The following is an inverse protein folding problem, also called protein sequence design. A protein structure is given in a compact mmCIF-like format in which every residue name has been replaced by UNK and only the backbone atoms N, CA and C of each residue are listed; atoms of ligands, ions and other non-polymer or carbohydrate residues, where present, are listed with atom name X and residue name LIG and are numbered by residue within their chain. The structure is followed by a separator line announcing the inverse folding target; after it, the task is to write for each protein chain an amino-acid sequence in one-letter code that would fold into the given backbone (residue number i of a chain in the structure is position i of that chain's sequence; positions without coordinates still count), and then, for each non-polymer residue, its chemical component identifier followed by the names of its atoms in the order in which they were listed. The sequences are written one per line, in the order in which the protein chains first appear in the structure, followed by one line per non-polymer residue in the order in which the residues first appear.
data_IF_193739098217
#
_entry.id   IF_193739098217
#
_cell.length_a   1.000
_cell.length_b   1.000
_cell.length_c   1.000
_cell.angle_alpha   90.00
_cell.angle_beta   90.00
_cell.angle_gamma   90.00
#
_symmetry.space_group_name_H-M   'P 1'
#
loop_
_entity.id
_entity.type
_entity.pdbx_description
1 polymer ?
#
# COMPACT_ATOMS: atom_id res chain seq x y z
N UNK A 1 27.07 24.61 -14.22
CA UNK A 1 26.52 23.60 -12.48
C UNK A 1 25.13 23.55 -13.49
N UNK A 2 24.30 22.35 -12.95
CA UNK A 2 23.15 22.27 -12.80
C UNK A 2 22.54 22.49 -11.69
N UNK A 3 21.20 23.67 -11.81
CA UNK A 3 20.23 23.95 -10.48
C UNK A 3 19.59 23.51 -10.15
N UNK A 4 19.16 22.52 -9.36
CA UNK A 4 17.97 21.64 -8.43
C UNK A 4 17.93 21.98 -7.41
N UNK A 5 16.14 22.29 -7.47
CA UNK A 5 15.40 22.14 -6.65
C UNK A 5 14.63 21.50 -6.34
N UNK A 6 14.20 21.06 -4.96
CA UNK A 6 13.52 20.03 -4.49
C UNK A 6 12.13 20.38 -3.80
N UNK A 7 11.85 19.71 -3.84
CA UNK A 7 10.02 19.22 -4.09
C UNK A 7 9.53 17.87 -2.75
N UNK A 8 10.16 17.92 -1.57
CA UNK A 8 9.67 16.59 -0.66
C UNK A 8 9.21 17.82 0.73
N UNK A 9 7.90 17.16 1.23
CA UNK A 9 7.30 17.35 2.73
C UNK A 9 7.95 16.97 3.77
N UNK A 10 9.08 16.14 3.31
CA UNK A 10 10.16 15.78 5.11
C UNK A 10 10.96 16.73 5.18
N UNK A 11 11.42 17.23 6.00
CA UNK A 11 12.42 18.25 6.70
C UNK A 11 13.84 17.62 6.49
N UNK A 12 13.67 16.09 6.66
CA UNK A 12 15.11 15.78 7.09
C UNK A 12 15.32 14.53 5.51
N UNK A 13 14.51 14.63 4.88
CA UNK A 13 14.52 13.98 3.55
C UNK A 13 15.26 15.08 2.78
N UNK A 14 14.95 16.67 2.92
CA UNK A 14 15.49 17.25 2.13
C UNK A 14 17.00 18.12 2.71
N UNK A 15 17.30 17.73 4.10
CA UNK A 15 18.40 18.03 4.26
C UNK A 15 19.19 16.78 3.98
N UNK A 16 19.31 15.89 3.55
CA UNK A 16 19.88 14.82 3.03
C UNK A 16 19.82 14.91 1.90
N UNK A 17 19.08 15.42 0.74
CA UNK A 17 19.16 15.39 -0.70
C UNK A 17 20.08 16.48 -1.07
N UNK A 18 19.86 17.96 -0.06
CA UNK A 18 20.59 19.04 0.24
C UNK A 18 21.98 19.00 0.09
N UNK A 19 22.22 17.76 0.67
CA UNK A 19 23.47 16.92 1.44
C UNK A 19 24.24 16.72 -0.12
N UNK A 20 23.63 15.78 -0.65
CA UNK A 20 23.71 14.87 -1.94
C UNK A 20 24.01 15.96 -3.17
N UNK A 21 23.61 16.93 -3.52
CA UNK A 21 23.47 18.12 -4.19
C UNK A 21 25.04 18.51 -4.04
N UNK A 22 24.91 19.20 -2.66
CA UNK A 22 26.60 19.94 -1.89
C UNK A 22 27.97 19.08 -2.67
N UNK A 23 27.96 17.50 -2.94
CA UNK A 23 28.90 16.63 -2.68
C UNK A 23 29.44 16.65 -4.42
N UNK A 24 28.60 16.83 -5.03
CA UNK A 24 28.83 16.86 -6.24
C UNK A 24 28.61 18.35 -6.81
N UNK A 25 29.90 18.72 -7.05
CA UNK A 25 30.64 20.33 -7.89
C UNK A 25 29.60 20.24 -9.12
N UNK A 26 29.16 19.39 -9.97
CA UNK A 26 28.38 19.88 -11.14
C UNK A 26 26.62 20.36 -11.19
N UNK A 27 26.39 20.03 -9.61
CA UNK A 27 25.22 20.89 -9.02
C UNK A 27 25.12 22.27 -7.93
N UNK A 28 23.94 22.79 -8.36
CA UNK A 28 24.00 24.00 -7.20
C UNK A 28 22.74 24.01 -6.69
N UNK A 29 22.70 23.70 -5.68
CA UNK A 29 21.29 23.97 -4.85
C UNK A 29 20.20 25.01 -4.71
N UNK A 30 18.81 24.88 -5.57
CA UNK A 30 18.34 26.27 -5.89
C UNK A 30 17.30 26.20 -4.65
N UNK A 31 16.97 25.87 -3.99
CA UNK A 31 15.91 25.57 -2.84
C UNK A 31 15.05 24.59 -2.84
N UNK A 32 14.02 24.64 -2.29
CA UNK A 32 13.02 23.72 -1.79
C UNK A 32 11.65 24.37 -2.00
N UNK A 33 10.55 23.77 -2.24
CA UNK A 33 9.13 23.89 -1.96
C UNK A 33 8.37 22.62 -1.40
N UNK A 34 7.50 23.66 -0.47
CA UNK A 34 6.83 22.73 0.62
C UNK A 34 5.31 22.34 0.30
N UNK A 35 4.96 23.50 -1.07
CA UNK A 35 3.68 22.74 -1.87
C UNK A 35 3.56 23.43 -3.50
N UNK A 36 2.72 22.50 -4.03
CA UNK A 36 2.80 22.80 -5.38
C UNK A 36 2.72 24.06 -6.05
N UNK A 37 1.97 24.70 -5.48
CA UNK A 37 1.60 26.56 -5.57
C UNK A 37 3.42 26.83 -5.67
N UNK A 38 4.08 26.92 -4.28
CA UNK A 38 5.23 26.97 -4.10
C UNK A 38 5.98 26.58 -4.87
N UNK A 39 6.06 25.30 -5.67
CA UNK A 39 6.90 24.55 -6.46
C UNK A 39 6.99 25.76 -8.11
N UNK A 40 5.78 25.86 -8.51
CA UNK A 40 5.67 26.84 -9.19
C UNK A 40 6.07 27.92 -9.63
N UNK A 41 6.00 28.60 -7.94
CA UNK A 41 6.44 30.42 -7.94
C UNK A 41 7.84 30.01 -7.90
N UNK A 42 8.40 29.26 -7.45
CA UNK A 42 10.25 28.97 -7.40
C UNK A 42 11.05 28.43 -8.73
N UNK A 43 10.22 27.93 -9.12
CA UNK A 43 10.48 27.28 -10.50
C UNK A 43 10.56 28.84 -11.44
N UNK A 44 9.45 29.62 -11.54
CA UNK A 44 9.60 30.25 -12.17
C UNK A 44 10.39 31.71 -11.75
N UNK A 45 10.94 31.84 -10.51
CA UNK A 45 11.76 32.90 -9.71
C UNK A 45 13.67 31.89 -10.12
N UNK A 46 13.55 30.82 -9.56
CA UNK A 46 15.11 30.17 -9.82
C UNK A 46 15.58 29.80 -10.93
N UNK A 47 14.39 29.31 -11.72
CA UNK A 47 14.76 28.73 -13.49
C UNK A 47 15.72 27.46 -13.46
N UNK A 48 15.15 26.34 -12.24
CA UNK A 48 16.01 25.23 -12.16
C UNK A 48 16.30 24.19 -13.66
N UNK A 49 17.32 23.72 -13.58
CA UNK A 49 17.79 22.90 -14.73
C UNK A 49 16.93 21.68 -14.68
N UNK A 50 17.16 21.15 -13.01
CA UNK A 50 16.23 19.95 -12.49
C UNK A 50 15.57 20.13 -11.35
N UNK A 51 14.47 19.12 -11.18
CA UNK A 51 13.57 19.03 -9.97
C UNK A 51 14.48 17.52 -9.32
N UNK A 52 14.39 17.45 -8.19
CA UNK A 52 13.91 15.99 -7.32
C UNK A 52 12.44 16.05 -6.46
N UNK A 53 12.09 15.61 -6.37
CA UNK A 53 10.55 15.20 -6.30
C UNK A 53 9.95 14.08 -5.47
N UNK A 54 9.58 14.10 -4.77
CA UNK A 54 8.87 12.67 -4.07
C UNK A 54 7.20 12.76 -3.97
N UNK A 55 6.58 11.93 -4.34
CA UNK A 55 5.48 11.38 -4.48
C UNK A 55 4.35 11.80 -3.30
N UNK A 56 4.84 12.00 -2.43
CA UNK A 56 4.13 12.43 -1.28
C UNK A 56 3.83 13.82 -1.10
N UNK A 57 4.93 14.55 -1.83
CA UNK A 57 4.66 16.15 -1.54
C UNK A 57 3.48 16.67 -2.62
N UNK A 58 2.89 15.40 -2.92
CA UNK A 58 1.76 15.70 -3.93
C UNK A 58 0.29 15.39 -3.51
N UNK A 59 0.30 15.34 -1.91
CA UNK A 59 -1.01 14.83 -0.94
C UNK A 59 -2.31 14.73 -1.75
N UNK A 60 -3.07 13.53 -1.72
CA UNK A 60 -3.86 13.36 -2.58
C UNK A 60 -4.47 13.27 -4.41
N UNK A 61 -3.34 13.53 -4.76
CA UNK A 61 -3.52 13.91 -6.09
C UNK A 61 -2.74 11.78 -7.10
N UNK A 62 -3.57 11.55 -8.22
CA UNK A 62 -2.90 10.39 -8.72
C UNK A 62 -1.98 10.48 -9.27
N UNK A 63 -1.45 9.68 -9.41
CA UNK A 63 -0.11 9.75 -9.86
C UNK A 63 0.19 9.94 -11.50
N UNK A 64 -0.69 9.81 -12.04
CA UNK A 64 -1.05 10.46 -13.62
C UNK A 64 -0.92 11.83 -13.79
N UNK A 65 -1.67 12.30 -12.50
CA UNK A 65 -2.24 13.95 -12.48
C UNK A 65 -0.59 14.51 -12.37
N UNK A 66 0.19 13.67 -10.94
CA UNK A 66 1.38 14.35 -11.08
C UNK A 66 2.76 14.22 -12.45
N UNK A 67 2.34 12.71 -13.20
CA UNK A 67 3.20 13.19 -14.63
C UNK A 67 2.97 14.08 -14.99
N UNK A 68 1.26 14.48 -14.83
CA UNK A 68 1.18 15.59 -16.08
C UNK A 68 1.46 17.17 -15.97
N UNK A 69 1.46 17.23 -14.46
CA UNK A 69 2.18 18.31 -13.61
C UNK A 69 3.12 18.54 -13.83
N UNK A 70 4.10 17.89 -13.64
CA UNK A 70 5.50 17.48 -13.99
C UNK A 70 6.17 17.62 -15.60
N UNK A 71 5.08 17.08 -16.59
CA UNK A 71 5.18 17.61 -17.70
C UNK A 71 5.41 18.73 -18.22
N UNK A 72 4.09 19.23 -17.68
CA UNK A 72 3.88 21.31 -18.02
C UNK A 72 5.16 22.01 -17.44
N UNK A 73 5.78 21.63 -16.45
CA UNK A 73 6.39 22.74 -15.76
C UNK A 73 7.99 22.65 -17.13
N UNK A 74 8.12 21.14 -17.69
CA UNK A 74 9.00 20.84 -18.57
C UNK A 74 10.59 20.48 -18.34
N UNK A 75 10.82 20.85 -17.05
CA UNK A 75 11.98 20.81 -15.79
C UNK A 75 12.38 19.32 -16.23
N UNK A 76 13.72 18.60 -16.45
CA UNK A 76 14.38 17.59 -15.80
C UNK A 76 13.99 17.18 -14.44
N UNK A 77 13.69 16.18 -13.92
CA UNK A 77 12.42 15.83 -13.37
C UNK A 77 13.16 14.14 -12.72
N UNK A 78 13.58 13.98 -11.20
CA UNK A 78 13.85 12.78 -10.37
C UNK A 78 12.68 12.83 -9.52
N UNK A 79 12.16 11.61 -9.89
CA UNK A 79 10.70 11.64 -9.19
C UNK A 79 10.97 10.06 -8.41
N UNK A 80 10.45 10.68 -6.84
CA UNK A 80 10.48 8.78 -6.14
C UNK A 80 8.99 8.88 -5.81
N UNK A 81 9.42 7.86 -5.63
CA UNK A 81 8.06 6.69 -5.43
C UNK A 81 8.17 5.41 -3.88
N UNK A 82 7.23 5.69 -3.31
CA UNK A 82 7.44 4.97 -2.23
C UNK A 82 7.05 3.58 -2.59
N UNK A 83 7.13 3.21 -3.79
CA UNK A 83 6.69 1.69 -4.37
C UNK A 83 7.86 0.62 -4.59
N UNK A 84 7.67 -0.38 -4.63
CA UNK A 84 8.90 -0.82 -5.52
C UNK A 84 8.04 -0.67 -7.17
N UNK A 85 9.15 0.29 -7.49
CA UNK A 85 9.25 0.66 -8.84
C UNK A 85 10.61 0.01 -9.75
N UNK A 86 10.52 -0.33 -10.83
CA UNK A 86 11.63 -0.84 -11.53
C UNK A 86 12.20 0.89 -11.94
N UNK A 87 12.98 1.61 -11.92
CA UNK A 87 13.15 2.26 -12.45
C UNK A 87 13.49 3.06 -13.61
N UNK A 88 12.80 3.61 -14.39
CA UNK A 88 12.01 3.73 -16.06
C UNK A 88 12.08 4.67 -16.19
N UNK A 89 11.63 5.65 -17.15
CA UNK A 89 11.61 7.06 -18.22
C UNK A 89 9.93 7.50 -18.18
N UNK A 90 9.46 7.87 -17.40
CA UNK A 90 7.84 8.05 -17.47
C UNK A 90 7.53 9.58 -18.76
N UNK A 91 8.45 10.31 -19.29
CA UNK A 91 9.08 10.78 -20.24
C UNK A 91 10.15 11.21 -20.83
N UNK A 92 10.60 11.60 -21.42
CA UNK A 92 12.04 12.53 -22.06
C UNK A 92 12.73 12.61 -20.86
N UNK A 93 12.13 13.70 -19.96
CA UNK A 93 12.46 14.61 -18.62
C UNK A 93 12.08 14.29 -17.71
N UNK A 94 11.34 12.98 -17.21
CA UNK A 94 10.79 12.50 -16.06
C UNK A 94 11.50 11.09 -15.99
N UNK A 95 12.24 11.00 -15.10
CA UNK A 95 12.79 9.80 -14.26
C UNK A 95 12.56 9.54 -13.24
N UNK A 96 11.64 8.02 -13.08
CA UNK A 96 11.04 7.42 -11.97
C UNK A 96 11.77 6.58 -10.96
N UNK A 97 11.80 6.39 -9.63
CA UNK A 97 12.91 5.87 -8.97
C UNK A 97 12.34 5.34 -7.41
N UNK A 98 12.50 4.54 -7.48
CA UNK A 98 11.97 4.17 -5.60
C UNK A 98 12.77 4.67 -4.89
N UNK A 99 12.07 5.95 -3.68
CA UNK A 99 12.80 6.49 -2.86
C UNK A 99 13.78 5.60 -2.36
N UNK A 100 15.36 5.92 -1.96
CA UNK A 100 16.25 5.57 -1.06
C UNK A 100 15.60 5.32 0.34
N UNK A 101 16.09 4.76 1.08
CA UNK A 101 15.96 4.71 2.43
C UNK A 101 17.09 5.45 3.23
N UNK A 102 16.63 6.76 3.89
CA UNK A 102 17.83 7.43 4.08
C UNK A 102 18.07 6.95 5.69
N UNK A 103 17.68 6.16 6.33
CA UNK A 103 17.38 5.83 7.91
C UNK A 103 18.80 5.16 8.04
N UNK A 104 19.78 5.16 7.34
CA UNK A 104 21.42 4.65 7.45
C UNK A 104 22.20 5.33 6.42
N UNK A 105 21.85 6.47 6.95
CA UNK A 105 22.98 7.39 5.68
C UNK A 105 24.34 7.43 6.22
N UNK A 106 25.23 6.65 5.76
CA UNK A 106 26.74 7.10 5.94
C UNK A 106 27.11 8.07 4.96
N UNK A 107 28.49 8.84 4.85
CA UNK A 107 28.89 9.93 4.03
C UNK A 107 29.47 9.00 2.93
N UNK A 108 29.50 8.10 2.88
CA UNK A 108 29.97 7.26 1.76
C UNK A 108 28.77 7.00 1.12
N UNK A 109 27.30 6.60 1.00
CA UNK A 109 26.83 6.32 0.49
C UNK A 109 25.76 7.82 -0.33
N UNK A 110 26.22 8.55 0.88
CA UNK A 110 25.76 10.22 -0.24
C UNK A 110 26.79 10.70 -1.19
N UNK A 111 28.10 10.06 -1.44
CA UNK A 111 28.74 9.87 -2.28
C UNK A 111 28.01 9.43 -3.55
N UNK A 112 27.72 7.79 -3.29
CA UNK A 112 27.75 6.88 -4.18
C UNK A 112 25.84 7.43 -4.58
N UNK A 113 25.01 8.12 -4.07
CA UNK A 113 23.85 8.54 -4.65
C UNK A 113 24.00 10.03 -5.06
N UNK A 114 25.06 11.30 -4.74
CA UNK A 114 25.56 12.12 -5.55
C UNK A 114 25.93 11.66 -7.29
N UNK A 115 26.58 10.56 -7.22
CA UNK A 115 27.38 10.03 -8.46
C UNK A 115 26.31 9.50 -9.69
N UNK A 116 25.16 9.12 -8.77
CA UNK A 116 23.70 8.35 -9.66
C UNK A 116 22.94 9.20 -10.21
N UNK A 117 22.72 10.72 -8.85
CA UNK A 117 22.37 11.59 -9.41
C UNK A 117 22.81 12.42 -10.67
N UNK A 118 24.21 12.42 -10.78
CA UNK A 118 24.90 13.05 -12.20
C UNK A 118 24.49 12.20 -13.36
N UNK A 119 24.52 10.98 -13.17
CA UNK A 119 24.31 10.14 -13.85
C UNK A 119 23.14 10.14 -14.34
N UNK A 120 22.02 10.28 -13.83
CA UNK A 120 20.08 10.31 -14.32
C UNK A 120 20.06 11.57 -14.58
N UNK A 121 20.22 12.84 -14.36
CA UNK A 121 20.48 14.19 -15.27
C UNK A 121 21.77 14.49 -16.38
N UNK A 122 22.36 13.60 -16.90
CA UNK A 122 22.88 13.89 -17.87
C UNK A 122 22.54 12.49 -18.81
N UNK A 123 22.40 11.73 -18.11
CA UNK A 123 21.72 10.58 -19.67
C UNK A 123 20.60 11.38 -20.22
N UNK A 124 20.97 11.93 -21.72
CA UNK A 124 20.14 11.71 -22.22
C UNK A 124 18.98 10.21 -22.64
N UNK A 125 17.82 9.88 -22.96
CA UNK A 125 17.05 8.72 -22.98
C UNK A 125 17.81 8.40 -24.45
N UNK A 126 18.32 7.60 -24.81
CA UNK A 126 18.47 6.47 -25.91
C UNK A 126 17.97 5.68 -25.92
N UNK A 127 17.16 4.82 -24.60
CA UNK A 127 16.69 3.42 -24.48
C UNK A 127 14.24 4.12 -25.21
N UNK A 128 13.83 2.78 -26.27
CA UNK A 128 12.66 3.14 -26.35
C UNK A 128 11.64 3.84 -25.14
N UNK A 129 11.06 4.61 -24.77
CA UNK A 129 10.17 5.36 -23.94
C UNK A 129 8.92 4.42 -24.18
N UNK A 130 8.85 3.67 -22.99
CA UNK A 130 7.99 3.19 -22.29
C UNK A 130 6.58 4.01 -22.22
N UNK A 131 6.09 3.47 -23.34
CA UNK A 131 4.70 4.73 -22.69
C UNK A 131 3.85 4.69 -21.93
N UNK A 132 3.38 5.59 -21.35
CA UNK A 132 2.39 5.48 -20.37
C UNK A 132 1.24 4.55 -19.89
N UNK A 133 1.18 3.74 -20.95
CA UNK A 133 0.03 2.30 -21.24
C UNK A 133 0.62 1.61 -20.81
N UNK A 134 2.37 1.58 -20.92
CA UNK A 134 3.32 0.77 -20.42
C UNK A 134 3.89 0.40 -19.15
N UNK A 135 3.94 1.39 -18.74
CA UNK A 135 4.33 2.07 -17.20
C UNK A 135 3.04 1.88 -16.33
N UNK A 136 1.69 1.94 -16.98
CA UNK A 136 0.52 1.22 -16.33
C UNK A 136 0.79 -0.71 -15.99
N UNK A 137 1.33 -1.19 -16.91
CA UNK A 137 1.72 -2.30 -17.07
C UNK A 137 2.98 -3.30 -15.90
N UNK A 138 4.24 -2.62 -15.98
CA UNK A 138 5.01 -2.26 -15.06
C UNK A 138 4.96 -2.10 -13.58
N UNK A 139 3.81 -1.88 -12.92
CA UNK A 139 3.12 -2.06 -12.06
C UNK A 139 2.91 -3.43 -12.25
N UNK A 140 3.99 -3.95 -11.12
CA UNK A 140 4.42 -5.56 -11.09
C UNK A 140 3.03 -6.26 -11.60
N UNK A 141 4.02 -7.05 -13.15
CA UNK A 141 2.74 -7.70 -13.67
C UNK A 141 2.29 -8.40 -12.76
N UNK A 142 0.36 -7.89 -12.58
CA UNK A 142 -0.43 -9.18 -12.29
C UNK A 142 -0.56 -9.79 -13.04
N UNK A 143 -0.07 -10.54 -12.58
CA UNK A 143 -0.25 -12.66 -13.47
C UNK A 143 -1.33 -12.51 -13.77
N UNK A 144 -1.43 -12.35 -15.29
CA UNK A 144 -2.93 -12.50 -16.22
C UNK A 144 -3.80 -13.55 -15.68
N UNK A 145 -4.80 -13.11 -14.87
CA UNK A 145 -5.49 -14.06 -13.87
C UNK A 145 -5.53 -14.01 -12.64
N UNK A 146 -6.38 -12.97 -11.67
CA UNK A 146 -6.35 -12.90 -10.40
C UNK A 146 -6.80 -14.42 -9.67
N UNK A 147 -5.66 -15.42 -9.46
CA UNK A 147 -5.92 -16.81 -8.95
C UNK A 147 -6.48 -16.19 -7.41
N UNK A 148 -6.26 -15.35 -6.71
CA UNK A 148 -7.05 -14.78 -5.49
C UNK A 148 -8.43 -15.48 -5.35
N UNK A 149 -8.43 -15.75 -4.00
CA UNK A 149 -9.94 -16.58 -3.48
C UNK A 149 -10.41 -15.92 -2.78
N UNK A 150 -9.94 -14.83 -1.99
CA UNK A 150 -10.42 -14.17 -0.89
C UNK A 150 -9.15 -12.97 0.00
N UNK A 151 -10.00 -11.87 0.72
CA UNK A 151 -9.50 -11.02 1.10
C UNK A 151 -10.13 -11.30 2.52
N UNK A 152 -8.87 -11.14 3.32
CA UNK A 152 -8.77 -11.31 4.77
C UNK A 152 -8.24 -10.20 5.43
N UNK A 153 -8.85 -9.47 6.17
CA UNK A 153 -8.85 -8.13 6.82
C UNK A 153 -9.04 -8.46 8.59
N UNK A 154 -7.62 -8.03 9.22
CA UNK A 154 -7.99 -7.99 10.43
C UNK A 154 -7.67 -6.50 10.90
N UNK A 155 -7.76 -6.22 11.89
CA UNK A 155 -8.42 -4.51 13.10
C UNK A 155 -8.84 -5.08 14.18
N UNK A 156 -8.32 -3.77 14.51
CA UNK A 156 -8.91 -3.29 16.24
C UNK A 156 -9.61 -1.56 16.60
N UNK A 157 -8.49 -1.14 17.10
CA UNK A 157 -8.55 0.18 17.80
C UNK A 157 -8.75 1.46 16.80
N UNK A 158 -10.01 1.81 16.66
CA UNK A 158 -10.21 2.26 15.14
C UNK A 158 -10.98 1.99 13.95
N UNK A 159 -10.85 0.64 14.24
CA UNK A 159 -11.80 -0.43 13.51
C UNK A 159 -13.07 -0.34 12.74
N UNK A 160 -14.10 0.24 13.60
CA UNK A 160 -15.16 0.48 12.50
C UNK A 160 -15.56 1.15 11.88
N UNK A 161 -14.98 2.42 12.03
CA UNK A 161 -15.06 3.83 11.07
C UNK A 161 -14.19 3.06 9.67
N UNK A 162 -12.82 2.72 10.15
CA UNK A 162 -11.89 2.31 9.07
C UNK A 162 -12.83 1.41 8.24
N UNK A 163 -13.33 0.18 8.10
CA UNK A 163 -13.50 -0.61 8.07
C UNK A 163 -15.07 0.07 7.02
N UNK A 164 -15.53 0.90 7.40
CA UNK A 164 -16.61 1.40 6.75
C UNK A 164 -16.45 2.03 5.29
N UNK A 165 -15.20 3.07 6.15
CA UNK A 165 -14.68 3.81 4.82
C UNK A 165 -14.12 2.85 3.57
N UNK A 166 -13.69 1.80 3.76
CA UNK A 166 -12.48 0.81 3.20
C UNK A 166 -14.13 -0.02 2.17
N UNK A 167 -14.87 -0.19 2.97
CA UNK A 167 -15.77 -1.07 2.43
C UNK A 167 -17.19 -0.62 1.15
N UNK A 168 -17.16 0.98 1.99
CA UNK A 168 -18.28 1.87 1.23
C UNK A 168 -17.13 2.00 -0.34
N UNK A 169 -15.69 2.19 0.00
CA UNK A 169 -15.33 2.47 -1.65
C UNK A 169 -14.69 1.20 -2.33
N UNK A 170 -14.97 0.25 -2.06
CA UNK A 170 -14.23 -1.53 -2.45
C UNK A 170 -15.97 -1.97 -3.30
N UNK A 171 -17.32 -1.11 -2.75
CA UNK A 171 -18.43 -1.04 -3.73
C UNK A 171 -18.78 -2.50 -3.87
N UNK A 172 -19.98 -2.96 -4.36
CA UNK A 172 -21.22 -3.48 -4.69
C UNK A 172 -20.57 -4.78 -5.34
N UNK A 173 -19.80 -4.53 -6.81
CA UNK A 173 -19.22 -5.57 -7.91
C UNK A 173 -17.88 -6.09 -7.28
N UNK A 174 -17.56 -6.10 -6.30
CA UNK A 174 -16.13 -6.34 -5.60
C UNK A 174 -16.35 -8.88 -6.21
N UNK A 175 -15.51 -8.76 -6.88
CA UNK A 175 -15.67 -10.21 -7.13
C UNK A 175 -14.83 -11.20 -6.26
N UNK A 176 -14.45 -11.28 -4.81
CA UNK A 176 -13.98 -11.76 -4.08
C UNK A 176 -14.85 -11.73 -2.67
N UNK A 177 -14.62 -12.83 -1.93
CA UNK A 177 -15.18 -12.89 -0.70
C UNK A 177 -14.19 -11.98 0.15
N UNK A 178 -14.61 -11.51 1.25
CA UNK A 178 -13.82 -10.62 2.30
C UNK A 178 -13.97 -11.54 3.79
N UNK A 179 -12.92 -11.55 3.99
CA UNK A 179 -13.33 -12.26 6.01
C UNK A 179 -12.65 -11.56 6.95
N UNK A 180 -12.84 -10.76 8.14
CA UNK A 180 -12.94 -9.85 8.73
C UNK A 180 -12.66 -10.23 10.14
N UNK A 181 -11.76 -9.75 10.66
CA UNK A 181 -11.51 -10.28 12.41
C UNK A 181 -11.26 -8.96 12.88
N UNK A 182 -12.21 -8.44 13.80
CA UNK A 182 -12.08 -7.49 14.61
C UNK A 182 -12.05 -7.47 15.74
N UNK A 183 -11.24 -7.16 16.62
CA UNK A 183 -11.39 -7.16 18.09
C UNK A 183 -12.62 -6.43 18.56
N UNK A 184 -13.47 -7.13 18.96
CA UNK A 184 -14.77 -6.40 19.27
C UNK A 184 -15.40 -7.74 20.99
N UNK A 185 -16.19 -6.48 21.78
CA UNK A 185 -16.51 -7.47 23.07
C UNK A 185 -18.07 -7.94 22.00
N UNK A 186 -18.79 -9.45 22.67
CA UNK A 186 -19.74 -9.60 22.30
C UNK A 186 -21.23 -8.96 22.16
N UNK A 187 -21.12 -7.82 22.82
CA UNK A 187 -22.42 -6.92 23.16
C UNK A 187 -22.42 -5.77 21.82
N UNK A 188 -21.33 -5.76 21.08
CA UNK A 188 -21.13 -4.62 20.04
C UNK A 188 -20.94 -5.59 18.71
N UNK A 189 -20.85 -6.57 18.43
CA UNK A 189 -20.80 -7.73 17.02
C UNK A 189 -22.51 -7.15 16.39
N UNK A 190 -23.43 -7.36 16.89
CA UNK A 190 -24.37 -7.56 15.99
C UNK A 190 -25.12 -5.89 15.79
N UNK A 191 -24.54 -4.88 16.44
CA UNK A 191 -24.82 -3.62 16.21
C UNK A 191 -23.94 -3.05 15.43
N UNK A 192 -22.47 -3.65 15.43
CA UNK A 192 -21.62 -3.32 14.53
C UNK A 192 -22.06 -3.93 12.65
N UNK A 193 -22.63 -5.22 12.80
CA UNK A 193 -23.15 -5.42 11.50
C UNK A 193 -24.39 -4.85 10.81
N UNK A 194 -25.22 -4.97 12.14
CA UNK A 194 -26.03 -3.72 11.48
C UNK A 194 -25.59 -2.44 10.75
N UNK A 195 -24.84 -1.71 11.73
CA UNK A 195 -24.55 -0.60 11.22
C UNK A 195 -24.07 -0.11 9.71
N UNK A 196 -23.04 -1.42 9.69
CA UNK A 196 -22.31 -1.52 8.59
C UNK A 196 -23.32 -1.88 6.92
N UNK A 197 -24.57 -2.59 7.68
CA UNK A 197 -25.05 -2.98 6.48
C UNK A 197 -26.15 -1.86 6.07
N UNK A 198 -26.10 -0.52 6.72
CA UNK A 198 -27.08 0.21 6.65
C UNK A 198 -25.89 1.72 5.98
N UNK A 199 -24.73 1.29 6.25
CA UNK A 199 -23.51 2.06 5.64
C UNK A 199 -22.50 1.78 4.57
N UNK A 200 -22.98 0.39 3.94
CA UNK A 200 -21.40 0.36 2.87
C UNK A 200 -23.14 -0.71 2.14
N UNK A 201 -22.55 -0.64 0.47
CA UNK A 201 -23.29 -1.38 -0.36
C UNK A 201 -23.09 -3.11 -0.45
N UNK A 202 -22.32 -3.58 0.57
CA UNK A 202 -22.01 -4.60 0.52
C UNK A 202 -22.41 -5.59 1.44
N UNK A 203 -23.16 -6.63 1.56
CA UNK A 203 -23.87 -7.83 2.74
C UNK A 203 -23.09 -8.17 3.20
N UNK A 204 -23.30 -7.68 4.79
CA UNK A 204 -22.34 -7.89 5.75
C UNK A 204 -23.18 -9.01 6.72
N UNK A 205 -22.67 -10.21 6.92
CA UNK A 205 -23.00 -11.18 8.26
C UNK A 205 -22.09 -11.32 8.76
N UNK A 206 -23.00 -11.51 10.29
CA UNK A 206 -21.98 -13.06 11.05
C UNK A 206 -21.07 -14.17 10.51
N UNK A 207 -20.07 -14.47 10.52
CA UNK A 207 -19.83 -15.57 9.97
C UNK A 207 -20.10 -16.84 10.83
N UNK A 208 -20.44 -17.97 9.72
CA UNK A 208 -20.98 -19.14 10.58
C UNK A 208 -20.60 -20.24 10.28
N UNK A 209 -20.38 -21.17 10.65
CA UNK A 209 -19.63 -22.60 10.65
C UNK A 209 -20.15 -23.42 9.40
N UNK A 210 -18.90 -23.62 8.42
CA UNK A 210 -19.80 -24.41 7.03
C UNK A 210 -20.41 -23.59 6.07
N UNK A 211 -20.42 -22.32 6.15
CA UNK A 211 -20.62 -21.81 4.93
C UNK A 211 -19.67 -21.19 3.83
N UNK A 212 -20.16 -22.07 3.11
CA UNK A 212 -18.81 -21.81 1.81
C UNK A 212 -18.98 -19.94 1.57
N UNK A 213 -18.02 -19.02 1.61
CA UNK A 213 -18.11 -17.74 1.27
C UNK A 213 -18.73 -16.98 -0.06
N UNK A 214 -19.11 -16.51 -0.63
CA UNK A 214 -20.39 -15.66 -1.60
C UNK A 214 -19.16 -14.53 -2.46
N UNK A 215 -19.07 -14.48 -3.47
CA UNK A 215 -18.19 -13.32 -3.48
C UNK A 215 -18.88 -12.25 -3.34
N UNK A 216 -18.41 -10.78 -3.06
CA UNK A 216 -19.59 -9.75 -2.68
C UNK A 216 -20.00 -9.73 -1.71
N UNK A 217 -19.44 -10.89 -0.96
CA UNK A 217 -20.17 -10.49 0.54
C UNK A 217 -19.03 -10.64 1.74
N UNK A 218 -19.34 -10.12 2.79
CA UNK A 218 -18.21 -9.66 3.94
C UNK A 218 -18.82 -10.75 5.29
N UNK A 219 -18.02 -11.42 6.11
CA UNK A 219 -18.29 -12.29 6.95
C UNK A 219 -16.87 -11.59 7.91
N UNK A 220 -18.17 -11.55 9.47
CA UNK A 220 -17.16 -10.82 10.60
C UNK A 220 -16.79 -12.27 11.01
N UNK A 221 -15.99 -12.50 11.95
CA UNK A 221 -15.61 -13.25 13.24
C UNK A 221 -16.63 -12.80 14.25
N UNK A 222 -17.30 -13.41 14.87
CA UNK A 222 -18.41 -13.63 16.14
C UNK A 222 -16.99 -12.93 17.27
N UNK A 223 -17.87 -12.48 18.33
CA UNK A 223 -17.00 -12.40 19.47
C UNK A 223 -17.06 -13.67 20.27
N UNK A 224 -15.57 -14.07 21.00
CA UNK A 224 -15.21 -15.40 21.47
C UNK A 224 -15.01 -16.23 20.72
N UNK A 225 -15.16 -16.66 19.32
CA UNK A 225 -14.94 -17.58 18.49
C UNK A 225 -13.83 -17.00 17.73
N UNK A 226 -12.60 -17.84 16.93
CA UNK A 226 -11.90 -17.87 15.71
C UNK A 226 -12.20 -17.87 14.74
N UNK A 227 -12.25 -16.97 13.43
CA UNK A 227 -12.97 -17.18 12.39
C UNK A 227 -11.51 -17.94 11.75
N UNK A 228 -11.37 -19.43 11.47
CA UNK A 228 -11.03 -19.55 10.60
C UNK A 228 -11.09 -20.36 9.22
N UNK A 229 -10.57 -20.60 8.61
CA UNK A 229 -10.83 -21.52 7.20
C UNK A 229 -10.93 -23.03 6.88
N UNK A 230 -10.95 -24.08 6.34
CA UNK A 230 -11.39 -25.52 5.61
C UNK A 230 -11.03 -25.71 4.45
N UNK A 231 -10.25 -26.30 3.99
CA UNK A 231 -10.70 -27.04 2.38
C UNK A 231 -11.91 -27.41 2.22
N UNK A 232 -12.48 -27.24 0.90
CA UNK A 232 -14.23 -28.08 0.62
C UNK A 232 -13.66 -29.13 0.07
N UNK A 233 -12.24 -29.80 -0.13
CA UNK A 233 -11.86 -30.53 -0.84
C UNK A 233 -12.26 -30.36 -2.06
N UNK A 234 -12.90 -29.72 -2.74
CA UNK A 234 -12.87 -29.04 -4.11
C UNK A 234 -12.26 -27.77 -4.98
N UNK A 235 -11.09 -27.39 -3.79
CA UNK A 235 -10.27 -26.31 -4.35
C UNK A 235 -10.99 -25.03 -4.11
N UNK A 236 -11.99 -25.34 -3.28
CA UNK A 236 -12.54 -23.95 -2.60
C UNK A 236 -12.37 -24.22 -0.98
N UNK A 237 -12.97 -23.20 0.15
CA UNK A 237 -13.01 -23.40 1.35
C UNK A 237 -14.07 -22.90 2.09
N UNK A 238 -14.18 -23.19 3.25
CA UNK A 238 -15.35 -23.28 3.98
C UNK A 238 -15.18 -22.30 5.43
N UNK A 239 -16.12 -21.49 5.91
CA UNK A 239 -15.92 -20.87 7.39
C UNK A 239 -15.97 -22.12 8.17
N UNK A 240 -15.08 -21.76 9.16
CA UNK A 240 -15.09 -22.51 10.62
C UNK A 240 -14.92 -21.41 11.76
N UNK A 241 -15.93 -21.85 12.88
CA UNK A 241 -15.95 -20.93 14.14
C UNK A 241 -15.13 -22.25 15.12
N UNK A 242 -14.23 -21.64 16.09
CA UNK A 242 -13.74 -22.52 16.94
C UNK A 242 -13.48 -21.58 18.29
N UNK A 243 -13.48 -22.23 19.28
CA UNK A 243 -13.43 -21.59 20.75
C UNK A 243 -11.59 -22.38 21.17
N UNK A 244 -11.14 -22.41 20.23
CA UNK A 244 -9.45 -22.92 20.88
C UNK A 244 -9.28 -22.01 21.82
N UNK A 245 -7.96 -21.89 22.52
CA UNK A 245 -7.58 -21.36 23.03
C UNK A 245 -7.08 -20.31 22.67
N UNK A 246 -7.42 -18.50 23.07
CA UNK A 246 -7.09 -17.51 22.88
C UNK A 246 -5.69 -17.43 22.35
N UNK A 247 -5.30 -16.92 21.14
CA UNK A 247 -3.77 -16.83 20.92
C UNK A 247 -3.65 -15.14 21.11
N UNK A 248 -2.56 -15.12 21.90
CA UNK A 248 -2.13 -13.67 22.75
C UNK A 248 -2.94 -13.21 23.40
N UNK A 249 -3.98 -13.66 24.15
CA UNK A 249 -5.07 -13.39 24.62
C UNK A 249 -6.27 -12.96 24.07
N UNK A 250 -5.99 -13.01 22.93
CA UNK A 250 -7.53 -12.70 21.59
C UNK A 250 -7.99 -13.52 21.41
N UNK A 251 -9.29 -13.52 21.01
CA UNK A 251 -10.55 -14.24 20.70
C UNK A 251 -11.95 -13.36 20.41
N UNK A 252 -11.65 -13.06 19.09
CA UNK A 252 -11.37 -13.71 17.66
C UNK A 252 -9.64 -13.27 17.68
N UNK A 253 -8.73 -13.96 17.32
CA UNK A 253 -7.99 -13.41 16.71
C UNK A 253 -7.36 -13.31 14.84
N UNK A 254 -6.30 -12.47 14.91
CA UNK A 254 -6.09 -12.05 13.39
C UNK A 254 -5.07 -12.68 12.78
N UNK A 255 -4.44 -13.38 13.78
CA UNK A 255 -3.26 -14.64 13.44
C UNK A 255 -3.66 -15.73 12.80
N UNK A 256 -4.51 -16.43 14.04
CA UNK A 256 -5.38 -17.65 13.56
C UNK A 256 -6.21 -17.51 12.14
N UNK A 257 -6.63 -16.55 11.98
CA UNK A 257 -7.60 -16.32 10.29
C UNK A 257 -6.43 -16.59 9.45
N UNK A 258 -5.31 -15.54 9.50
CA UNK A 258 -4.33 -15.50 8.57
C UNK A 258 -3.70 -16.79 8.35
N UNK A 259 -3.48 -18.02 9.40
CA UNK A 259 -2.23 -18.67 9.39
C UNK A 259 -3.12 -20.09 8.69
N UNK A 260 -4.54 -19.97 8.86
CA UNK A 260 -5.48 -20.86 8.56
C UNK A 260 -5.79 -20.22 7.01
N UNK A 261 -6.10 -18.53 6.73
CA UNK A 261 -5.71 -18.63 5.37
C UNK A 261 -4.13 -19.40 4.06
N UNK A 262 -3.65 -18.92 4.98
CA UNK A 262 -1.91 -19.12 4.43
C UNK A 262 -1.69 -20.68 3.99
N UNK A 263 -2.66 -21.31 4.79
CA UNK A 263 -2.79 -22.84 4.92
C UNK A 263 -3.13 -23.75 4.20
N UNK A 264 -4.17 -23.14 3.60
CA UNK A 264 -5.35 -23.25 2.58
C UNK A 264 -5.52 -23.03 1.48
N UNK A 265 -4.91 -21.68 0.95
CA UNK A 265 -5.14 -20.92 0.14
C UNK A 265 -3.75 -20.83 -0.68
N UNK A 266 -2.96 -20.72 0.19
CA UNK A 266 -1.22 -20.56 -0.18
C UNK A 266 -1.11 -19.36 -0.49
N UNK A 267 -0.80 -18.75 -2.28
CA UNK A 267 -0.73 -17.79 -2.74
C UNK A 267 -2.10 -17.08 -3.15
N UNK A 268 -2.67 -17.85 -2.94
CA UNK A 268 -4.34 -17.18 -3.36
C UNK A 268 -5.08 -16.42 -2.80
N UNK A 269 -4.41 -15.99 -1.77
CA UNK A 269 -4.67 -15.47 -0.25
C UNK A 269 -4.58 -13.61 -0.47
N UNK A 270 -4.81 -12.60 -0.36
CA UNK A 270 -5.00 -11.38 0.25
C UNK A 270 -5.14 -11.43 1.60
N UNK A 271 -4.19 -10.63 2.32
CA UNK A 271 -4.42 -10.41 3.87
C UNK A 271 -4.26 -8.78 3.78
N UNK A 272 -5.04 -7.95 4.29
CA UNK A 272 -5.19 -6.65 4.99
C UNK A 272 -5.22 -5.99 6.53
N UNK A 273 -3.99 -6.03 7.06
CA UNK A 273 -3.71 -5.44 8.15
C UNK A 273 -4.08 -4.43 8.49
N UNK A 274 -5.28 -3.69 9.29
CA UNK A 274 -5.69 -2.29 9.42
C UNK A 274 -5.14 -1.38 10.92
N UNK A 275 -5.56 -0.39 11.03
CA UNK A 275 -5.11 -0.15 12.56
C UNK A 275 -5.41 -0.46 13.51
N UNK A 276 -4.76 -0.75 14.88
CA UNK A 276 -5.32 -1.83 15.57
C UNK A 276 -3.88 -1.81 17.05
N UNK A 277 -4.23 -1.58 17.75
CA UNK A 277 -3.34 -1.84 18.80
C UNK A 277 -2.62 -2.82 19.40
N UNK A 278 -1.42 -3.34 19.61
CA UNK A 278 -0.47 -4.62 19.68
C UNK A 278 -0.25 -5.28 18.59
N UNK A 279 -0.34 -6.36 18.33
CA UNK A 279 0.95 -7.46 17.44
C UNK A 279 -0.17 -8.26 16.49
N UNK A 280 -1.24 -8.70 17.00
CA UNK A 280 -2.13 -9.93 16.35
C UNK A 280 -2.38 -9.39 14.84
N UNK A 281 -2.04 -10.19 14.11
CA UNK A 281 -2.06 -10.44 12.47
C UNK A 281 -0.54 -10.32 11.84
N UNK A 282 0.69 -9.68 13.01
CA UNK A 282 2.12 -9.64 12.03
C UNK A 282 2.73 -10.72 11.35
N UNK A 283 2.53 -11.75 12.72
CA UNK A 283 3.12 -13.26 12.58
C UNK A 283 1.95 -13.99 11.57
N UNK A 284 1.02 -13.93 11.22
CA UNK A 284 -0.02 -14.25 10.23
C UNK A 284 0.39 -13.66 8.92
N UNK A 285 0.55 -12.15 8.89
CA UNK A 285 0.86 -11.81 7.73
C UNK A 285 2.80 -12.31 7.29
N UNK A 286 3.32 -12.48 8.22
CA UNK A 286 4.90 -13.56 7.40
C UNK A 286 4.14 -14.57 7.11
N UNK A 287 3.52 -15.16 7.49
CA UNK A 287 2.77 -16.16 6.92
C UNK A 287 2.45 -16.45 5.70
N UNK A 288 1.71 -15.71 5.37
CA UNK A 288 0.88 -15.53 3.99
C UNK A 288 1.95 -14.86 3.23
N UNK A 289 2.65 -14.37 3.65
CA UNK A 289 3.57 -13.71 2.63
C UNK A 289 4.98 -15.05 2.10
N UNK A 290 5.10 -15.49 3.27
CA UNK A 290 5.86 -16.51 3.01
C UNK A 290 5.47 -17.69 1.84
N UNK A 291 3.72 -17.84 1.94
CA UNK A 291 3.36 -18.58 1.14
C UNK A 291 3.11 -18.12 -0.39
N UNK A 292 3.44 -16.94 -0.39
CA UNK A 292 3.01 -16.42 -1.34
C UNK A 292 1.98 -15.58 -1.93
N UNK A 293 0.95 -15.57 -0.83
CA UNK A 293 -0.13 -14.49 -1.04
C UNK A 293 0.50 -12.65 -0.94
N UNK A 294 -0.20 -12.48 -1.00
CA UNK A 294 -0.47 -10.83 -0.87
C UNK A 294 -0.73 -10.27 0.49
N UNK A 295 -0.22 -9.24 0.90
CA UNK A 295 -0.42 -8.40 1.99
C UNK A 295 -0.24 -6.99 2.47
N UNK A 296 -0.79 -6.45 2.26
CA UNK A 296 -1.30 -4.71 2.89
C UNK A 296 -1.08 -4.77 4.36
N UNK A 297 -0.32 -3.37 4.59
CA UNK A 297 -0.36 -3.16 5.93
C UNK A 297 -0.75 -1.83 5.82
N UNK A 298 -1.65 -1.15 6.41
CA UNK A 298 -2.45 0.33 6.35
C UNK A 298 -1.29 1.45 6.84
N UNK A 299 -0.85 2.27 6.12
CA UNK A 299 0.25 3.09 6.65
C UNK A 299 -0.14 3.90 7.94
N UNK A 300 0.89 4.67 8.39
CA UNK A 300 1.05 4.77 9.52
C UNK A 300 -0.48 6.48 9.64
N UNK A 301 0.35 7.58 8.49
CA UNK A 301 -0.90 8.47 8.98
C UNK A 301 -2.15 8.28 8.94
N UNK A 302 -2.45 6.98 8.15
CA UNK A 302 -4.01 6.78 7.83
C UNK A 302 -4.46 5.92 9.13
N UNK A 303 -3.35 5.36 10.11
CA UNK A 303 -3.85 4.58 11.51
C UNK A 303 -4.72 5.52 12.34
N UNK A 304 -5.83 4.79 13.16
CA UNK A 304 -6.08 5.63 14.38
C UNK A 304 -5.01 5.02 15.29
N UNK A 305 -4.64 3.95 15.66
CA UNK A 305 -3.31 3.44 16.11
C UNK A 305 -2.56 2.86 15.35
N UNK A 306 -1.20 2.75 14.73
CA UNK A 306 -0.17 2.58 14.33
C UNK A 306 0.37 1.57 15.39
N UNK A 307 -0.31 0.19 15.85
CA UNK A 307 0.56 -0.85 16.42
C UNK A 307 0.68 -1.78 15.75
N UNK A 308 -0.55 -2.73 15.03
CA UNK A 308 -0.96 -4.42 14.18
C UNK A 308 -0.20 -3.70 12.95
N UNK A 309 -0.10 -2.65 12.16
CA UNK A 309 0.64 -2.82 10.51
C UNK A 309 2.09 -2.17 11.46
N UNK A 310 2.36 -1.73 12.33
CA UNK A 310 3.73 -1.73 12.36
C UNK A 310 4.17 -2.55 12.75
N UNK A 311 3.66 -3.59 13.30
CA UNK A 311 4.58 -5.02 13.89
C UNK A 311 4.57 -5.71 13.07
N UNK A 312 3.44 -5.71 11.85
CA UNK A 312 3.43 -6.46 10.46
C UNK A 312 4.96 -6.07 9.84
N UNK A 313 4.93 -4.83 9.59
CA UNK A 313 5.51 -3.86 8.78
C UNK A 313 6.92 -4.29 9.54
N UNK A 314 7.37 -4.31 10.44
CA UNK A 314 8.69 -4.22 11.64
C UNK A 314 9.13 -5.66 11.27
N UNK A 315 8.22 -6.88 10.87
CA UNK A 315 8.61 -8.67 11.08
C UNK A 315 8.79 -8.54 9.79
N UNK A 316 8.32 -7.62 8.92
CA UNK A 316 8.82 -8.36 7.23
C UNK A 316 7.61 -8.80 6.47
N UNK A 317 6.71 -8.84 7.41
CA UNK A 317 4.99 -9.47 6.23
C UNK A 317 4.32 -8.76 5.85
N UNK A 318 4.61 -7.25 5.40
CA UNK A 318 3.97 -6.96 4.65
C UNK A 318 4.79 -6.52 3.04
N UNK A 319 3.94 -6.98 2.24
CA UNK A 319 4.49 -6.74 0.55
C UNK A 319 4.29 -5.38 0.13
N UNK A 320 3.25 -4.50 0.63
CA UNK A 320 3.10 -3.03 0.62
C UNK A 320 2.32 -2.73 1.55
N UNK A 321 2.44 -1.34 1.72
CA UNK A 321 2.01 -0.76 2.72
C UNK A 321 1.49 1.02 2.13
N UNK A 322 0.15 0.95 2.31
CA UNK A 322 -0.66 1.71 1.82
C UNK A 322 -1.65 2.15 2.88
N UNK A 323 -2.04 3.91 2.32
CA UNK A 323 -3.08 5.26 3.09
C UNK A 323 -4.30 4.23 2.92
N UNK A 324 -5.20 4.40 3.76
CA UNK A 324 -6.41 3.51 3.65
C UNK A 324 -7.47 3.93 3.15
N UNK A 325 -7.11 5.31 2.00
CA UNK A 325 -7.84 5.58 0.62
C UNK A 325 -7.04 4.54 -0.39
N UNK A 326 -6.25 4.55 -0.36
CA UNK A 326 -5.66 3.43 -1.57
C UNK A 326 -5.83 2.21 -1.92
N UNK A 327 -5.99 1.49 -0.37
CA UNK A 327 -6.06 -0.04 -0.11
C UNK A 327 -7.46 -0.52 -0.66
N UNK A 328 -8.92 0.10 -0.93
CA UNK A 328 -9.98 -0.19 -1.78
C UNK A 328 -9.51 -0.19 -3.24
N UNK A 329 -8.56 0.77 -3.90
CA UNK A 329 -7.96 0.67 -5.53
C UNK A 329 -7.27 -0.20 -5.33
N UNK A 330 -6.34 -0.34 -5.01
CA UNK A 330 -5.39 -2.01 -4.96
C UNK A 330 -6.21 -2.80 -4.98
N UNK A 331 -7.08 -3.30 -3.83
CA UNK A 331 -7.83 -4.51 -4.02
C UNK A 331 -8.72 -4.84 -4.72
N UNK A 332 -9.61 -3.75 -5.56
CA UNK A 332 -10.10 -3.87 -6.74
C UNK A 332 -8.91 -4.24 -7.96
N UNK A 333 -8.14 -3.72 -8.30
CA UNK A 333 -6.89 -3.84 -9.42
C UNK A 333 -6.21 -5.67 -8.99
N UNK A 334 -5.96 -5.96 -7.72
CA UNK A 334 -5.91 -7.98 -7.30
C UNK A 334 -6.76 -8.32 -7.59
N UNK A 335 -8.29 -8.22 -7.06
CA UNK A 335 -8.93 -8.94 -7.32
C UNK A 335 -10.09 -9.09 -9.08
N UNK A 336 -9.75 -7.61 -9.94
CA UNK A 336 -9.91 -8.26 -11.00
C UNK A 336 -9.18 -8.94 -12.06
N UNK A 337 -9.82 -10.25 -12.45
CA UNK A 337 -9.72 -10.79 -13.77
C UNK A 337 -9.45 -9.88 -15.13
N UNK A 338 -8.62 -9.45 -15.95
CA UNK A 338 -9.16 -9.19 -17.37
C UNK A 338 -9.89 -10.75 -17.91
N UNK A 339 -10.73 -10.18 -18.33
CA UNK A 339 -11.55 -11.02 -19.09
C UNK A 339 -11.10 -10.26 -20.21
N UNK A 340 -9.86 -11.95 -20.84
CA UNK A 340 -9.88 -12.22 -22.56
C UNK A 340 -10.69 -11.42 -23.27
N UNK A 341 -11.44 -10.14 -24.12
CA UNK A 341 -11.94 -10.70 -25.32
C UNK A 341 -11.15 -10.92 -26.74
#
# INVERSE_FOLDING_TARGET
MKKILIADSSAVTRSIEKEIIHLNPAFEYAGYALSFAELQSKVSEFKPDALIVDTAFFEGMKFESIIFELKNLGIQTLLFVNSEFTDCHASSKIYVTKKPSFASVSQENLKDYSVQLEKIFNDTPHTPQKTFAELSKDIMPVKSHSDYKAVFIGVSTGGPGTIQKLLSEIGADFPLPILITQHIDSVFDKNLISWLNSNTSLPVHLAESGVVPKNGNVYFAPADYHLVIKSDGKNGFLIELNQDEPMNFLRPSVDKMFFSAASVLNKKCIAVLLTGMGNDGAAGCCKIKECGGYTITEAEESCVVYGMPKAAFEAGGSVEVLALDDIAGRLKMLACSKENN
#
